data_IF_187371835821
#
_entry.id   IF_187371835821
#
_cell.length_a   1.000
_cell.length_b   1.000
_cell.length_c   1.000
_cell.angle_alpha   90.00
_cell.angle_beta   90.00
_cell.angle_gamma   90.00
#
_symmetry.space_group_name_H-M   'P 1'
#
loop_
_entity.id
_entity.type
_entity.pdbx_description
1 polymer ?
#
# COMPACT_ATOMS: atom_id res chain seq x y z
N UNK A 1 24.77 -16.94 -19.12
CA UNK A 1 23.82 -15.56 -19.35
C UNK A 1 22.96 -15.72 -18.55
N UNK A 2 22.59 -15.30 -17.00
CA UNK A 2 21.19 -15.90 -16.19
C UNK A 2 20.45 -15.01 -16.14
N UNK A 3 19.41 -15.61 -17.00
CA UNK A 3 17.94 -14.70 -16.60
C UNK A 3 17.54 -14.24 -15.85
N UNK A 4 17.31 -12.81 -16.80
CA UNK A 4 16.12 -11.35 -16.00
C UNK A 4 15.38 -12.17 -15.92
N UNK A 5 14.70 -12.79 -14.84
CA UNK A 5 12.98 -13.05 -15.18
C UNK A 5 12.77 -11.97 -13.61
N UNK A 6 12.38 -11.08 -14.03
CA UNK A 6 11.69 -10.21 -12.76
C UNK A 6 9.87 -10.07 -13.26
N UNK A 7 9.73 -11.47 -12.81
CA UNK A 7 8.56 -11.63 -13.20
C UNK A 7 7.22 -10.80 -12.13
N UNK A 8 6.33 -10.14 -13.11
CA UNK A 8 4.89 -9.23 -12.77
C UNK A 8 3.91 -9.84 -11.66
N UNK A 9 4.97 -9.47 -10.56
CA UNK A 9 4.24 -9.83 -9.46
C UNK A 9 3.14 -8.71 -9.45
N UNK A 10 1.64 -8.77 -9.61
CA UNK A 10 0.68 -7.67 -9.75
C UNK A 10 0.76 -7.42 -7.67
N UNK A 11 1.39 -6.57 -7.26
CA UNK A 11 1.86 -5.84 -6.12
C UNK A 11 0.53 -5.05 -5.72
N UNK A 12 -0.60 -6.24 -5.30
CA UNK A 12 -1.59 -5.48 -4.30
C UNK A 12 -0.80 -4.65 -3.21
N UNK A 13 -0.60 -3.48 -3.44
CA UNK A 13 -0.73 -2.04 -3.12
C UNK A 13 -2.03 -2.00 -2.03
N UNK A 14 -2.12 -2.35 -1.02
CA UNK A 14 -3.17 -2.20 -0.02
C UNK A 14 -4.08 -0.84 0.19
N UNK A 15 -3.64 0.09 -0.54
CA UNK A 15 -4.73 1.16 -0.67
C UNK A 15 -5.64 -0.06 -1.37
N UNK A 16 -6.69 -0.50 0.23
CA UNK A 16 -7.72 -0.95 0.09
C UNK A 16 -8.26 -1.64 -1.50
N UNK A 17 -8.28 -2.92 -1.92
CA UNK A 17 -8.26 -3.54 -2.64
C UNK A 17 -10.34 -3.24 -2.96
N UNK A 18 -10.70 -2.56 -4.17
CA UNK A 18 -11.57 -2.24 -4.76
C UNK A 18 -12.67 -3.22 -5.04
N UNK A 19 -13.24 -3.69 -3.94
CA UNK A 19 -14.56 -4.60 -3.88
C UNK A 19 -15.35 -3.72 -4.94
N UNK A 20 -15.48 -3.16 -5.60
CA UNK A 20 -16.65 -3.04 -6.54
C UNK A 20 -17.43 -1.73 -5.45
N UNK A 21 -16.57 -0.43 -5.45
CA UNK A 21 -17.61 0.14 -4.96
C UNK A 21 -18.71 0.85 -6.15
N UNK A 22 -19.66 0.91 -5.63
CA UNK A 22 -21.08 1.30 -6.39
C UNK A 22 -20.75 2.84 -7.00
N UNK A 23 -20.69 2.97 -8.31
CA UNK A 23 -20.81 3.94 -9.25
C UNK A 23 -21.24 4.93 -8.78
N UNK A 24 -20.47 6.56 -8.67
CA UNK A 24 -20.77 7.26 -7.90
C UNK A 24 -20.63 7.86 -6.48
N UNK A 25 -20.22 7.12 -5.82
CA UNK A 25 -19.60 7.31 -4.41
C UNK A 25 -18.51 7.75 -4.09
N UNK A 26 -18.14 9.14 -4.11
CA UNK A 26 -17.04 9.58 -3.82
C UNK A 26 -16.72 9.78 -2.16
N UNK A 27 -17.87 9.25 -1.57
CA UNK A 27 -17.45 9.34 0.30
C UNK A 27 -16.75 8.40 -0.12
N UNK A 28 -16.85 6.91 -0.34
CA UNK A 28 -15.88 5.97 -0.11
C UNK A 28 -14.67 5.81 -0.22
N UNK A 29 -14.33 6.97 -0.87
CA UNK A 29 -12.85 7.03 -1.92
C UNK A 29 -11.73 8.02 -1.20
N UNK A 30 -12.20 7.98 -0.22
CA UNK A 30 -11.75 8.93 1.28
C UNK A 30 -10.51 8.33 1.72
N UNK A 31 -10.34 7.35 1.84
CA UNK A 31 -9.51 6.13 2.49
C UNK A 31 -8.32 5.82 1.28
N UNK A 32 -8.64 6.15 -0.10
CA UNK A 32 -7.78 5.57 -1.09
C UNK A 32 -7.17 6.86 -1.63
N UNK A 33 -7.58 7.75 -1.53
CA UNK A 33 -7.20 9.02 -2.22
C UNK A 33 -6.32 10.01 -0.73
N UNK A 34 -6.82 9.87 0.06
CA UNK A 34 -5.46 9.61 1.49
C UNK A 34 -4.30 9.14 1.32
N UNK A 35 -4.03 7.51 0.75
CA UNK A 35 -3.26 6.38 0.93
C UNK A 35 -2.66 7.10 -0.59
N UNK A 36 -2.88 7.29 -1.71
CA UNK A 36 -1.97 8.13 -2.98
C UNK A 36 -1.41 9.34 -2.45
N UNK A 37 -1.81 9.38 -1.75
CA UNK A 37 -1.59 11.45 -1.37
C UNK A 37 -0.04 11.11 -0.61
N UNK A 38 -0.42 9.86 0.49
CA UNK A 38 1.01 9.58 1.53
C UNK A 38 1.60 9.17 0.51
N UNK A 39 1.79 8.23 -0.31
CA UNK A 39 2.56 7.85 -0.99
C UNK A 39 3.38 9.04 -1.77
N UNK A 40 2.50 9.55 -2.77
CA UNK A 40 2.85 10.99 -3.53
C UNK A 40 4.12 11.75 -2.72
N UNK A 41 3.57 12.32 -1.28
CA UNK A 41 4.52 13.05 -0.73
C UNK A 41 5.37 12.56 0.39
N UNK A 42 5.33 10.87 0.68
CA UNK A 42 6.93 10.30 1.20
C UNK A 42 7.56 9.51 0.69
N UNK A 43 7.16 8.81 -0.71
CA UNK A 43 7.38 8.22 -1.22
C UNK A 43 8.00 8.48 -2.90
N UNK A 44 7.33 8.99 -3.51
CA UNK A 44 7.67 9.41 -4.70
C UNK A 44 7.97 10.83 -4.94
N UNK A 45 7.95 11.33 -4.19
CA UNK A 45 8.85 12.58 -3.89
C UNK A 45 10.24 12.71 -3.24
N UNK A 46 10.40 11.45 -2.71
CA UNK A 46 11.99 10.91 -2.50
C UNK A 46 13.35 11.44 -3.49
N UNK A 47 14.24 12.29 -3.10
CA UNK A 47 15.10 12.35 -4.28
C UNK A 47 16.23 11.33 -3.96
N UNK A 48 16.27 10.71 -3.13
CA UNK A 48 17.13 9.46 -2.59
C UNK A 48 16.80 8.18 -2.89
N UNK A 49 15.99 8.01 -3.58
CA UNK A 49 15.56 6.71 -4.42
C UNK A 49 16.29 6.83 -5.78
N UNK A 50 17.46 5.83 -5.77
CA UNK A 50 18.29 5.28 -6.32
C UNK A 50 17.48 4.14 -7.34
N UNK A 51 16.27 4.45 -8.45
CA UNK A 51 15.86 3.67 -9.21
C UNK A 51 16.08 3.79 -10.29
N UNK A 52 17.49 2.58 -10.45
CA UNK A 52 18.28 2.88 -11.60
C UNK A 52 17.68 1.69 -12.28
N UNK A 53 16.89 0.90 -12.30
CA UNK A 53 16.12 -0.24 -13.15
C UNK A 53 14.43 0.09 -12.09
N UNK A 54 13.41 -0.16 -13.04
CA UNK A 54 11.84 -0.81 -12.50
C UNK A 54 12.18 -1.74 -11.70
N UNK A 55 12.80 -2.58 -11.38
CA UNK A 55 13.20 -3.44 -10.21
C UNK A 55 13.72 -3.20 -8.95
N UNK A 56 14.71 -2.35 -8.78
CA UNK A 56 15.13 -1.32 -7.75
C UNK A 56 13.84 -0.62 -7.53
N UNK A 57 13.00 0.20 -8.23
CA UNK A 57 12.19 0.97 -7.82
C UNK A 57 10.91 -0.09 -7.67
N UNK A 58 10.53 -1.28 -7.88
CA UNK A 58 9.65 -2.25 -7.35
C UNK A 58 9.63 -2.77 -5.76
N UNK A 59 11.25 -2.89 -5.62
CA UNK A 59 11.88 -3.47 -4.15
C UNK A 59 11.94 -2.30 -3.38
N UNK A 60 12.04 -1.08 -3.59
CA UNK A 60 11.96 0.21 -2.94
C UNK A 60 10.49 0.38 -2.03
N UNK A 61 9.45 0.49 -3.57
CA UNK A 61 7.73 0.26 -3.17
C UNK A 61 7.65 -0.59 -2.09
N UNK A 62 7.98 -2.22 -2.66
CA UNK A 62 7.48 -2.85 -1.42
C UNK A 62 8.15 -2.61 0.04
N UNK A 63 9.07 -1.93 0.08
CA UNK A 63 9.28 -2.07 1.76
C UNK A 63 8.40 -0.37 1.84
N UNK A 64 8.04 0.14 0.89
CA UNK A 64 7.11 1.24 1.50
C UNK A 64 5.84 1.16 1.97
N UNK A 65 5.41 0.09 1.24
CA UNK A 65 4.16 -0.34 1.07
C UNK A 65 4.20 -1.28 2.58
N UNK A 66 5.17 -1.76 2.49
CA UNK A 66 5.59 -3.12 4.04
C UNK A 66 5.27 -1.78 5.18
N UNK A 67 6.24 -0.83 5.37
CA UNK A 67 6.09 0.37 5.90
C UNK A 67 4.63 0.61 6.37
N UNK A 68 3.93 0.88 4.97
CA UNK A 68 2.99 1.33 5.95
C UNK A 68 1.67 0.70 6.34
N UNK A 69 1.90 -0.78 6.09
CA UNK A 69 0.85 -1.61 6.69
C UNK A 69 1.39 -2.08 7.93
N UNK A 70 2.66 -2.21 8.19
CA UNK A 70 3.40 -2.84 9.55
C UNK A 70 3.37 -1.93 10.70
N UNK A 71 3.61 -0.33 10.63
CA UNK A 71 4.29 0.35 11.32
C UNK A 71 3.27 1.75 11.33
N UNK A 72 2.58 2.16 10.63
CA UNK A 72 2.09 3.27 10.61
C UNK A 72 0.56 3.16 11.26
N UNK A 73 0.36 3.58 12.08
CA UNK A 73 -0.70 3.50 13.27
C UNK A 73 -2.01 4.41 11.92
N UNK A 74 -3.14 4.24 12.02
CA UNK A 74 -4.27 5.33 11.74
C UNK A 74 -5.04 5.37 12.79
N UNK A 75 -5.49 6.67 12.39
CA UNK A 75 -6.78 6.98 13.48
C UNK A 75 -8.08 6.34 13.37
N UNK A 76 -8.53 6.30 11.99
CA UNK A 76 -9.57 5.65 11.56
C UNK A 76 -10.07 4.15 11.60
N UNK A 77 -8.77 3.87 12.40
CA UNK A 77 -8.74 2.30 12.56
C UNK A 77 -8.56 2.23 14.28
N UNK A 78 -8.68 3.02 15.28
CA UNK A 78 -8.22 3.34 16.75
C UNK A 78 -6.96 3.16 16.53
N UNK A 79 -5.76 4.18 16.34
CA UNK A 79 -4.61 3.90 16.19
C UNK A 79 -3.88 2.63 15.75
N UNK A 80 -4.80 1.60 15.36
CA UNK A 80 -3.95 0.25 14.55
C UNK A 80 -3.28 0.56 13.50
N UNK A 81 -2.29 -0.12 12.99
CA UNK A 81 -2.10 -0.87 11.74
C UNK A 81 -2.94 -1.12 10.51
N UNK A 82 -2.66 -1.24 9.15
CA UNK A 82 -3.48 -1.48 8.32
C UNK A 82 -3.69 -3.54 8.52
N UNK A 83 -2.21 -4.10 8.74
CA UNK A 83 -2.13 -5.39 9.44
C UNK A 83 -2.87 -5.64 10.46
N UNK A 84 -3.02 -4.98 11.97
CA UNK A 84 -3.59 -5.37 12.97
C UNK A 84 -4.72 -5.10 13.19
N UNK A 85 -5.36 -3.99 12.09
CA UNK A 85 -6.89 -4.31 12.04
C UNK A 85 -7.39 -5.37 11.25
N UNK A 86 -6.70 -5.40 10.08
CA UNK A 86 -6.94 -7.09 9.41
C UNK A 86 -7.38 -8.45 10.36
N UNK A 87 -5.63 -8.42 11.12
CA UNK A 87 -5.72 -9.14 12.13
C UNK A 87 -7.24 -9.76 13.23
N UNK A 88 -7.19 -8.44 13.93
CA UNK A 88 -8.37 -8.16 14.93
C UNK A 88 -9.63 -8.50 13.90
N UNK A 89 -9.97 -8.35 12.95
CA UNK A 89 -11.20 -8.48 12.13
C UNK A 89 -10.97 -10.06 12.20
N UNK A 90 -9.89 -10.46 11.21
CA UNK A 90 -10.18 -12.35 11.44
C UNK A 90 -10.49 -12.93 12.30
N UNK A 91 -9.39 -12.37 13.92
CA UNK A 91 -9.38 -12.94 15.27
C UNK A 91 -11.31 -13.32 15.06
N UNK A 92 -12.06 -12.13 14.89
CA UNK A 92 -13.12 -12.07 15.44
C UNK A 92 -14.17 -13.20 14.24
N UNK A 93 -13.87 -13.16 13.53
CA UNK A 93 -14.29 -14.35 12.55
C UNK A 93 -14.24 -15.65 12.38
N UNK A 94 -13.61 -16.13 13.32
CA UNK A 94 -13.31 -17.54 13.93
C UNK A 94 -13.56 -17.81 15.10
#
# INVERSE_FOLDING_TARGET
>A
MTIFNCRYTKHNVYIIRNLGLPPSRPQWNGGVERGNRIFREEFYARKDIKAESLCSLRSELKIAVHKYNSYRPHNSLNGLTPLEYIQSILKVAT
#
